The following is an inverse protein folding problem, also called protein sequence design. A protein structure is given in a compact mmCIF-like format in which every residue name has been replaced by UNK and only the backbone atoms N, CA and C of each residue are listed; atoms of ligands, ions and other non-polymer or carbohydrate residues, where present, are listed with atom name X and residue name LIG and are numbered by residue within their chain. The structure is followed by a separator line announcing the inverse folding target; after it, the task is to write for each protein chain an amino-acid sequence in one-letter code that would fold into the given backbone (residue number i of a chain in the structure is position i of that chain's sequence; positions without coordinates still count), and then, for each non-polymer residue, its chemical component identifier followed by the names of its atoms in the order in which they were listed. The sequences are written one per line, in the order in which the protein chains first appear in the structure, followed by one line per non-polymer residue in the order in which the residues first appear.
data_IF_431826073693
#
_entry.id   IF_431826073693
#
_cell.length_a   1.000
_cell.length_b   1.000
_cell.length_c   1.000
_cell.angle_alpha   90.00
_cell.angle_beta   90.00
_cell.angle_gamma   90.00
#
_symmetry.space_group_name_H-M   'P 1'
#
loop_
_entity.id
_entity.type
_entity.pdbx_description
1 polymer ?
#
# COMPACT_ATOMS: atom_id res chain seq x y z
N UNK A 1 1.34 -5.13 51.77
CA UNK A 1 2.27 -4.01 50.37
C UNK A 1 2.76 -5.19 49.16
N UNK A 2 1.86 -5.13 48.11
CA UNK A 2 2.26 -6.13 47.32
C UNK A 2 2.49 -5.73 46.20
N UNK A 3 3.60 -6.10 45.65
CA UNK A 3 3.97 -5.91 44.04
C UNK A 3 3.12 -6.86 43.42
N UNK A 4 2.88 -5.99 42.05
CA UNK A 4 2.14 -7.19 40.66
C UNK A 4 3.20 -7.40 40.12
N UNK A 5 3.52 -8.42 38.93
CA UNK A 5 4.58 -8.63 38.26
C UNK A 5 3.59 -7.80 37.06
N UNK A 6 4.29 -7.02 36.20
CA UNK A 6 3.86 -6.59 35.00
C UNK A 6 3.71 -7.61 33.78
N UNK A 7 2.53 -7.30 32.75
CA UNK A 7 1.48 -7.49 31.76
C UNK A 7 2.41 -7.91 30.55
N UNK A 8 2.71 -8.92 29.97
CA UNK A 8 3.11 -9.31 28.39
C UNK A 8 2.13 -9.46 27.47
N UNK A 9 1.77 -8.19 27.03
CA UNK A 9 0.20 -8.84 25.96
C UNK A 9 1.04 -8.14 24.73
N UNK A 10 1.40 -9.03 23.86
CA UNK A 10 2.29 -8.87 22.65
C UNK A 10 2.96 -10.24 21.80
N UNK A 11 2.62 -11.49 21.97
CA UNK A 11 3.02 -12.50 21.15
C UNK A 11 1.85 -13.91 20.68
N UNK A 12 0.82 -13.40 20.97
CA UNK A 12 -0.37 -14.76 21.08
C UNK A 12 -1.29 -14.07 20.06
N UNK A 13 -1.26 -12.72 19.17
CA UNK A 13 -2.36 -12.74 18.23
C UNK A 13 -2.17 -12.95 16.76
N UNK A 14 -1.09 -13.54 16.31
CA UNK A 14 -0.37 -14.00 14.74
C UNK A 14 -1.14 -15.36 14.25
N UNK A 15 -1.18 -16.34 15.34
CA UNK A 15 -1.41 -17.22 14.92
C UNK A 15 -3.20 -17.93 15.36
N UNK A 16 -3.93 -17.35 15.70
CA UNK A 16 -5.31 -17.54 15.77
C UNK A 16 -6.67 -16.99 15.13
N UNK A 17 -6.10 -16.26 14.24
CA UNK A 17 -6.72 -15.62 13.27
C UNK A 17 -6.98 -16.16 11.72
N UNK A 18 -6.69 -17.86 11.28
CA UNK A 18 -6.24 -18.20 10.23
C UNK A 18 -7.93 -18.86 9.84
N UNK A 19 -8.81 -19.38 10.86
CA UNK A 19 -9.76 -19.87 10.62
C UNK A 19 -11.59 -19.14 10.82
N UNK A 20 -12.43 -18.96 10.34
CA UNK A 20 -13.37 -18.73 10.27
C UNK A 20 -13.54 -17.09 10.00
N UNK A 21 -14.54 -17.07 8.37
CA UNK A 21 -14.89 -16.01 7.98
C UNK A 21 -14.85 -14.49 7.96
N UNK A 22 -13.10 -14.61 7.11
CA UNK A 22 -12.78 -12.65 7.04
C UNK A 22 -13.73 -12.28 5.87
N UNK A 23 -15.08 -12.01 5.76
CA UNK A 23 -15.80 -11.09 5.83
C UNK A 23 -15.77 -9.80 6.75
N UNK A 24 -14.96 -8.54 6.36
CA UNK A 24 -15.64 -7.07 6.91
C UNK A 24 -15.55 -7.45 8.05
N UNK A 25 -14.20 -6.54 8.70
CA UNK A 25 -14.46 -6.22 10.19
C UNK A 25 -13.57 -4.83 9.65
N UNK A 26 -15.07 -4.02 9.59
CA UNK A 26 -14.56 -2.54 10.06
C UNK A 26 -14.26 -2.02 11.33
N UNK A 27 -13.36 -2.00 12.02
CA UNK A 27 -12.93 -1.77 12.79
C UNK A 27 -13.43 -0.26 13.06
N UNK A 28 -14.72 -0.09 13.93
CA UNK A 28 -14.87 1.42 14.24
C UNK A 28 -13.47 2.50 14.72
N UNK A 29 -12.51 3.23 14.07
CA UNK A 29 -12.08 3.54 14.69
C UNK A 29 -12.64 4.70 15.67
N UNK A 30 -12.18 5.52 16.74
CA UNK A 30 -12.61 5.86 17.58
C UNK A 30 -12.82 7.13 17.16
N UNK A 31 -14.05 7.94 17.61
CA UNK A 31 -14.28 9.31 16.98
C UNK A 31 -13.30 10.04 17.43
N UNK A 32 -12.51 10.88 16.20
CA UNK A 32 -11.23 11.79 16.52
C UNK A 32 -9.91 11.78 16.26
N UNK A 33 -10.04 10.20 16.21
CA UNK A 33 -9.01 10.22 15.22
C UNK A 33 -8.71 9.25 14.09
N UNK A 34 -7.97 9.44 13.11
CA UNK A 34 -7.95 8.83 11.83
C UNK A 34 -6.97 8.67 11.28
N UNK A 35 -5.90 7.32 11.19
CA UNK A 35 -4.99 6.60 10.65
C UNK A 35 -4.04 7.02 10.04
N UNK A 36 -4.84 7.94 8.87
CA UNK A 36 -4.02 8.38 7.70
C UNK A 36 -4.33 9.88 8.13
N UNK A 37 -4.70 10.96 8.86
CA UNK A 37 -5.08 12.23 8.96
C UNK A 37 -4.12 13.08 8.78
N UNK A 38 -2.70 12.75 9.11
CA UNK A 38 -1.35 13.49 8.39
C UNK A 38 -1.39 13.03 6.86
N UNK A 39 -1.23 11.71 6.18
CA UNK A 39 -0.83 11.35 5.03
C UNK A 39 -1.75 11.57 4.03
N UNK A 40 -3.05 12.22 4.33
CA UNK A 40 -4.16 12.60 3.49
C UNK A 40 -4.70 13.50 4.44
N UNK A 41 -4.02 14.69 4.23
CA UNK A 41 -4.86 16.16 5.06
C UNK A 41 -6.59 16.44 4.12
N UNK A 42 -6.33 16.11 3.66
CA UNK A 42 -7.79 16.10 2.74
C UNK A 42 -8.74 15.01 2.96
N UNK A 43 -8.64 13.85 3.75
CA UNK A 43 -9.18 12.73 4.15
C UNK A 43 -9.62 12.77 5.37
N UNK A 44 -9.54 13.79 6.08
CA UNK A 44 -9.62 13.48 7.62
C UNK A 44 -11.06 13.26 8.56
N UNK A 45 -11.95 13.71 7.61
CA UNK A 45 -13.36 13.44 7.65
C UNK A 45 -13.70 12.10 7.02
N UNK A 46 -13.30 11.46 6.60
CA UNK A 46 -13.56 10.29 5.05
C UNK A 46 -14.05 9.39 6.18
N UNK A 47 -14.52 7.93 6.06
CA UNK A 47 -14.36 6.82 6.49
C UNK A 47 -13.05 5.56 6.20
N UNK A 48 -12.22 5.44 7.02
CA UNK A 48 -11.30 4.62 6.32
C UNK A 48 -11.84 2.89 6.47
N UNK A 49 -11.61 1.99 5.50
CA UNK A 49 -11.93 0.63 6.06
C UNK A 49 -10.50 -0.12 5.25
N UNK A 50 -10.05 -1.38 6.35
CA UNK A 50 -9.72 -2.22 5.77
C UNK A 50 -10.08 -3.20 4.48
N UNK A 51 -9.64 -3.26 3.46
CA UNK A 51 -10.42 -4.32 2.41
C UNK A 51 -8.61 -5.13 2.04
N UNK A 52 -8.87 -6.41 1.67
CA UNK A 52 -8.56 -7.41 1.04
C UNK A 52 -9.22 -7.37 -0.24
N UNK A 53 -8.22 -7.12 -0.97
CA UNK A 53 -8.48 -6.44 -2.83
C UNK A 53 -8.84 -8.28 -3.58
N UNK A 54 -7.77 -9.64 -3.06
CA UNK A 54 -7.59 -10.09 -3.33
C UNK A 54 -9.09 -10.91 -3.30
N UNK A 55 -9.65 -11.13 -1.95
CA UNK A 55 -11.09 -11.38 -1.74
C UNK A 55 -12.23 -10.57 -1.95
N UNK A 56 -11.86 -9.60 -2.68
CA UNK A 56 -13.19 -8.57 -2.79
C UNK A 56 -13.38 -9.12 -4.24
N UNK A 57 -11.87 -9.04 -5.26
CA UNK A 57 -12.25 -9.81 -6.43
C UNK A 57 -12.97 -11.34 -6.50
N UNK A 58 -12.61 -11.74 -5.90
CA UNK A 58 -13.07 -13.29 -5.72
C UNK A 58 -14.54 -12.90 -5.54
N UNK A 59 -15.28 -12.27 -4.64
CA UNK A 59 -16.32 -12.27 -4.21
C UNK A 59 -17.11 -11.51 -5.68
N UNK A 60 -16.47 -10.84 -6.12
CA UNK A 60 -16.88 -9.75 -7.66
C UNK A 60 -16.72 -10.69 -8.31
N UNK A 61 -15.83 -11.90 -8.74
CA UNK A 61 -16.01 -12.81 -10.21
C UNK A 61 -16.64 -13.76 -9.66
N UNK A 62 -17.37 -13.61 -8.47
CA UNK A 62 -18.58 -15.07 -8.02
C UNK A 62 -20.32 -14.28 -8.52
N UNK A 63 -20.30 -13.20 -8.35
CA UNK A 63 -21.72 -12.27 -8.62
C UNK A 63 -21.28 -11.27 -10.07
N UNK A 64 -20.62 -11.58 -10.70
CA UNK A 64 -20.03 -11.26 -11.97
C UNK A 64 -19.76 -12.23 -12.73
N UNK A 65 -19.67 -13.60 -13.14
CA UNK A 65 -19.10 -14.67 -13.76
C UNK A 65 -19.00 -14.29 -15.36
N UNK A 66 -17.63 -14.76 -15.30
CA UNK A 66 -16.68 -14.15 -16.97
C UNK A 66 -16.95 -15.25 -17.66
N UNK A 67 -16.98 -14.76 -19.00
CA UNK A 67 -17.20 -15.73 -19.98
C UNK A 67 -15.69 -16.96 -20.33
N UNK A 68 -15.72 -18.27 -20.12
CA UNK A 68 -14.75 -18.75 -20.35
C UNK A 68 -13.49 -18.43 -21.17
N UNK A 69 -13.53 -17.28 -22.11
CA UNK A 69 -12.21 -17.09 -22.32
C UNK A 69 -12.15 -15.79 -22.50
N UNK A 70 -12.53 -14.88 -21.79
CA UNK A 70 -12.20 -13.69 -20.95
C UNK A 70 -10.69 -12.95 -20.94
N UNK A 71 -10.19 -11.92 -21.10
CA UNK A 71 -9.35 -11.10 -20.45
C UNK A 71 -9.72 -11.10 -18.50
N UNK A 72 -8.72 -10.82 -17.76
CA UNK A 72 -9.42 -10.33 -16.55
C UNK A 72 -9.43 -9.20 -16.69
N UNK A 73 -11.00 -9.04 -16.40
CA UNK A 73 -11.56 -7.40 -16.90
C UNK A 73 -11.01 -6.60 -15.40
N UNK A 74 -10.64 -6.93 -14.43
CA UNK A 74 -9.75 -6.03 -13.01
C UNK A 74 -8.34 -5.61 -13.77
N UNK A 75 -7.87 -6.12 -14.44
CA UNK A 75 -6.59 -4.99 -15.17
C UNK A 75 -6.76 -3.92 -15.99
N UNK A 76 -8.64 -3.62 -16.42
CA UNK A 76 -8.78 -2.22 -16.36
C UNK A 76 -9.10 -1.36 -15.32
N UNK A 77 -8.34 0.11 -14.99
CA UNK A 77 -8.85 0.45 -13.98
C UNK A 77 -10.16 1.11 -13.70
N UNK A 78 -10.74 1.23 -14.73
CA UNK A 78 -12.02 1.83 -14.33
C UNK A 78 -13.22 0.51 -14.01
N UNK A 79 -12.71 -0.64 -14.85
CA UNK A 79 -13.42 -2.07 -13.61
C UNK A 79 -12.98 -2.43 -12.43
N UNK A 80 -11.90 -2.03 -11.97
CA UNK A 80 -11.00 -2.39 -10.91
C UNK A 80 -12.13 -1.19 -10.12
N UNK A 81 -11.94 0.16 -9.84
CA UNK A 81 -12.20 1.14 -9.48
C UNK A 81 -13.35 1.23 -9.25
N UNK A 82 -14.29 0.48 -10.25
CA UNK A 82 -15.84 0.13 -10.28
C UNK A 82 -16.09 -1.09 -9.35
N UNK A 83 -15.74 -1.84 -8.92
CA UNK A 83 -15.27 -3.30 -8.02
C UNK A 83 -15.39 -2.04 -6.53
N UNK A 84 -14.00 -1.42 -6.43
CA UNK A 84 -13.96 -0.99 -5.12
C UNK A 84 -14.96 -0.14 -4.83
N UNK A 85 -15.61 0.31 -5.72
CA UNK A 85 -16.85 1.64 -5.48
C UNK A 85 -17.71 0.63 -4.76
N UNK A 86 -18.03 -0.61 -5.39
CA UNK A 86 -19.19 -1.17 -4.92
C UNK A 86 -18.59 -1.85 -3.51
N UNK A 87 -18.04 -2.07 -3.17
CA UNK A 87 -17.11 -2.88 -1.45
C UNK A 87 -17.33 -1.76 -0.80
N UNK A 88 -16.43 -0.28 -1.55
CA UNK A 88 -16.68 0.73 -0.19
C UNK A 88 -18.48 1.12 0.13
N UNK A 89 -19.54 0.70 -1.03
CA UNK A 89 -20.52 1.26 -0.62
C UNK A 89 -21.33 0.24 0.49
N UNK A 90 -21.03 -0.64 0.26
CA UNK A 90 -21.57 -2.00 0.85
C UNK A 90 -20.77 -2.06 2.51
N UNK A 91 -19.52 -1.56 2.58
CA UNK A 91 -19.16 -1.19 3.80
C UNK A 91 -19.41 0.04 4.11
N UNK A 92 -19.83 0.92 3.99
CA UNK A 92 -20.07 2.04 3.98
C UNK A 92 -18.82 3.27 4.45
N UNK A 93 -17.62 2.95 3.83
CA UNK A 93 -16.65 3.35 3.50
C UNK A 93 -16.12 4.74 2.64
N UNK A 94 -15.42 5.43 2.79
CA UNK A 94 -14.95 6.33 1.39
C UNK A 94 -13.56 6.01 1.27
N UNK A 95 -12.66 5.62 1.98
CA UNK A 95 -11.22 5.01 1.05
C UNK A 95 -11.16 3.63 1.94
N UNK A 96 -10.45 3.21 1.26
CA UNK A 96 -9.95 1.79 1.64
C UNK A 96 -8.24 1.83 1.91
N UNK A 97 -7.68 0.81 2.47
CA UNK A 97 -6.22 0.14 2.84
C UNK A 97 -6.45 -0.82 2.80
N UNK A 98 -4.85 -1.80 2.83
CA UNK A 98 -4.41 -2.57 3.49
C UNK A 98 -3.43 -3.14 2.09
N UNK A 99 -2.98 -4.36 2.47
CA UNK A 99 -2.54 -5.20 1.44
C UNK A 99 -0.96 -5.40 2.06
N UNK A 100 -0.34 -5.47 2.73
CA UNK A 100 0.75 -6.25 3.47
C UNK A 100 1.13 -7.64 3.45
N UNK A 101 1.37 -7.94 2.40
CA UNK A 101 2.11 -9.49 2.34
C UNK A 101 0.58 -10.42 1.94
N UNK A 102 -0.71 -9.37 1.13
CA UNK A 102 -1.61 -9.74 0.22
C UNK A 102 -1.33 -10.66 -0.69
N UNK A 103 -2.18 -12.19 -0.70
CA UNK A 103 -1.79 -12.48 -2.00
C UNK A 103 -3.11 -12.09 -3.21
N UNK A 104 -2.52 -11.41 -4.09
CA UNK A 104 -3.02 -10.87 -4.94
C UNK A 104 -3.36 -11.68 -6.90
N UNK A 105 -3.09 -13.11 -6.40
CA UNK A 105 -3.22 -13.88 -7.59
C UNK A 105 -4.44 -14.13 -8.13
N UNK A 106 -5.67 -13.88 -7.84
CA UNK A 106 -7.13 -13.80 -8.47
C UNK A 106 -7.15 -12.29 -8.84
N UNK A 107 -6.86 -11.19 -8.52
CA UNK A 107 -7.09 -10.26 -8.74
C UNK A 107 -6.13 -9.65 -9.72
N UNK A 108 -4.93 -10.21 -9.73
CA UNK A 108 -3.78 -9.77 -10.92
C UNK A 108 -3.69 -11.03 -11.43
N UNK A 109 -4.54 -11.98 -12.24
CA UNK A 109 -4.30 -13.01 -12.92
C UNK A 109 -4.24 -12.34 -14.20
N UNK A 110 -3.49 -13.02 -15.56
CA UNK A 110 -2.94 -12.35 -16.68
C UNK A 110 -2.48 -11.05 -16.55
N UNK A 111 -1.67 -10.56 -15.31
CA UNK A 111 -0.46 -9.93 -15.86
C UNK A 111 0.91 -10.20 -15.78
N UNK A 112 1.59 -8.98 -15.84
CA UNK A 112 3.11 -9.23 -15.90
C UNK A 112 3.59 -10.39 -14.58
N UNK A 113 2.76 -10.03 -13.73
CA UNK A 113 3.20 -10.85 -12.22
C UNK A 113 2.95 -13.08 -12.54
N UNK A 114 2.57 -13.40 -13.28
CA UNK A 114 1.73 -14.61 -14.13
C UNK A 114 3.33 -15.16 -13.97
N UNK A 115 3.93 -14.18 -14.77
CA UNK A 115 5.31 -14.84 -15.62
C UNK A 115 6.38 -15.79 -14.62
N UNK A 116 6.26 -15.12 -13.11
CA UNK A 116 7.14 -15.02 -12.37
C UNK A 116 6.48 -15.95 -11.33
N UNK A 117 5.02 -15.78 -10.98
CA UNK A 117 4.15 -15.83 -10.09
C UNK A 117 4.58 -15.08 -8.66
N UNK A 118 4.84 -14.26 -8.88
CA UNK A 118 5.17 -13.11 -7.70
C UNK A 118 3.97 -12.58 -6.97
N UNK A 119 3.00 -12.82 -6.52
CA UNK A 119 1.42 -12.21 -6.20
C UNK A 119 1.81 -11.82 -5.22
N UNK A 120 2.54 -11.84 -4.58
CA UNK A 120 3.08 -11.34 -3.01
C UNK A 120 2.87 -9.66 -2.76
N UNK A 121 1.74 -9.06 -2.25
CA UNK A 121 1.93 -7.46 -2.53
C UNK A 121 3.23 -7.14 -0.98
N UNK A 122 3.83 -6.06 -1.32
CA UNK A 122 5.05 -5.86 -0.32
C UNK A 122 4.61 -5.09 -0.10
N UNK A 123 4.11 -3.96 -0.01
CA UNK A 123 3.50 -2.55 0.70
C UNK A 123 2.22 -2.48 0.92
N UNK A 124 1.29 -1.67 1.39
CA UNK A 124 0.38 -0.79 1.43
C UNK A 124 -0.65 0.01 0.52
N UNK A 125 -1.50 -0.33 -0.08
CA UNK A 125 -2.00 0.58 -1.07
C UNK A 125 -3.77 1.46 0.06
N UNK A 126 -3.01 2.65 -0.52
CA UNK A 126 -4.52 3.53 -0.24
C UNK A 126 -5.20 3.52 -0.99
N UNK A 127 -6.25 3.32 -1.19
CA UNK A 127 -7.30 3.56 -2.67
C UNK A 127 -8.27 4.69 -2.14
N UNK A 128 -7.65 5.81 -2.71
CA UNK A 128 -8.35 7.18 -2.74
C UNK A 128 -8.39 8.11 -4.24
N UNK A 129 -9.06 9.11 -4.11
CA UNK A 129 -9.20 9.85 -5.44
C UNK A 129 -8.03 10.28 -6.02
N UNK A 130 -7.94 10.33 -7.61
CA UNK A 130 -6.54 10.92 -8.27
C UNK A 130 -6.60 12.54 -7.78
N UNK A 131 -5.46 13.04 -7.59
CA UNK A 131 -5.18 14.19 -7.00
C UNK A 131 -5.38 14.95 -5.82
N UNK A 132 -5.74 13.15 -4.80
CA UNK A 132 -5.68 13.40 -3.70
C UNK A 132 -4.38 14.05 -3.03
N UNK A 133 -4.11 14.85 -2.10
CA UNK A 133 -2.84 15.32 -1.85
C UNK A 133 -2.08 14.18 -0.67
N UNK A 134 -0.96 14.08 -1.01
CA UNK A 134 -0.16 13.09 -0.62
C UNK A 134 1.26 13.73 0.75
N UNK A 135 1.04 13.42 1.93
CA UNK A 135 1.86 13.99 2.85
C UNK A 135 3.10 12.94 3.85
N UNK A 136 3.86 13.51 4.45
CA UNK A 136 4.80 12.66 5.10
C UNK A 136 4.58 12.62 6.66
N UNK A 137 4.31 11.80 7.01
CA UNK A 137 4.03 11.91 8.79
C UNK A 137 4.80 12.06 9.50
N UNK A 138 5.87 12.07 9.05
CA UNK A 138 7.08 12.03 10.19
C UNK A 138 8.42 13.00 9.26
N UNK A 139 9.52 12.91 9.95
CA UNK A 139 10.98 13.37 9.28
C UNK A 139 11.69 12.49 8.69
N UNK A 140 11.49 13.19 7.42
CA UNK A 140 12.67 12.35 6.09
C UNK A 140 13.25 12.85 5.31
N UNK A 141 14.20 12.52 4.78
CA UNK A 141 14.93 13.49 3.88
C UNK A 141 14.31 12.51 2.76
N UNK A 142 14.35 13.58 1.25
CA UNK A 142 14.16 12.67 -0.67
C UNK A 142 15.04 12.29 -1.03
N UNK A 143 15.23 11.52 -1.02
CA UNK A 143 16.31 10.52 -1.33
C UNK A 143 16.54 10.04 -3.17
N UNK A 144 15.35 9.83 -3.49
CA UNK A 144 15.24 9.71 -4.87
C UNK A 144 13.36 9.92 -5.55
N UNK A 145 13.66 10.89 -6.32
CA UNK A 145 12.16 11.16 -7.22
C UNK A 145 12.68 10.31 -8.71
N UNK A 146 11.60 9.79 -9.09
CA UNK A 146 11.81 9.20 -10.32
C UNK A 146 10.82 8.73 -10.94
N UNK A 147 10.56 8.41 -12.30
CA UNK A 147 8.90 7.81 -12.98
C UNK A 147 9.95 6.35 -13.50
N UNK A 148 8.54 5.43 -12.72
CA UNK A 148 9.31 3.81 -13.85
C UNK A 148 8.04 3.94 -14.73
N UNK A 149 9.12 3.16 -15.67
CA UNK A 149 8.61 2.68 -16.94
C UNK A 149 8.56 0.77 -16.91
N UNK A 150 7.65 0.47 -16.68
CA UNK A 150 6.43 0.74 -17.92
C UNK A 150 5.02 1.27 -17.76
N UNK A 151 4.08 1.87 -18.92
CA UNK A 151 2.98 2.54 -18.73
C UNK A 151 1.74 1.39 -18.10
N UNK A 152 2.11 0.27 -18.09
CA UNK A 152 0.49 -0.73 -17.83
C UNK A 152 1.69 -1.68 -16.94
N UNK A 153 2.03 -1.66 -15.55
CA UNK A 153 1.95 -2.01 -14.57
C UNK A 153 2.91 -2.02 -13.99
N UNK A 154 3.95 -0.66 -14.57
CA UNK A 154 4.75 -0.03 -13.86
C UNK A 154 4.17 0.71 -12.23
N UNK A 155 5.50 1.31 -11.67
CA UNK A 155 5.37 2.33 -10.86
C UNK A 155 4.44 3.95 -10.82
N UNK A 156 4.61 4.09 -11.86
CA UNK A 156 4.10 5.55 -12.31
C UNK A 156 5.01 6.59 -11.84
N UNK A 157 5.08 7.62 -11.23
CA UNK A 157 5.95 8.75 -9.91
C UNK A 157 6.03 8.08 -8.86
N UNK A 158 7.34 8.02 -8.37
CA UNK A 158 7.76 7.79 -7.11
C UNK A 158 8.77 8.79 -6.47
N UNK A 159 8.14 8.69 -5.15
CA UNK A 159 9.24 9.48 -4.32
C UNK A 159 9.56 9.01 -3.06
N UNK A 160 10.76 8.84 -2.89
CA UNK A 160 11.41 7.67 -1.87
C UNK A 160 12.46 8.64 -1.13
N UNK A 161 11.88 8.51 0.40
CA UNK A 161 11.88 8.91 1.17
C UNK A 161 13.15 8.06 2.58
N UNK A 162 14.00 8.40 3.13
CA UNK A 162 14.75 7.83 4.01
C UNK A 162 14.27 8.80 5.20
N UNK A 163 13.43 7.66 6.03
CA UNK A 163 13.17 8.02 7.79
C UNK A 163 14.67 8.65 8.50
N UNK A 164 14.24 9.59 9.30
CA UNK A 164 15.82 10.03 9.85
C UNK A 164 15.72 9.07 11.30
N UNK A 165 15.17 8.72 12.11
CA UNK A 165 15.02 7.87 13.32
C UNK A 165 14.85 6.63 13.39
N UNK A 166 14.77 5.99 11.67
CA UNK A 166 14.17 4.83 11.68
C UNK A 166 15.31 4.19 10.64
N UNK A 167 15.65 2.82 10.26
CA UNK A 167 16.54 1.92 9.67
C UNK A 167 15.69 1.88 8.51
N UNK A 168 14.61 2.84 7.93
CA UNK A 168 13.59 2.06 7.01
C UNK A 168 13.62 3.66 5.48
N UNK A 169 13.42 3.11 4.68
CA UNK A 169 13.22 3.74 3.63
C UNK A 169 11.62 3.52 3.43
N UNK A 170 11.13 4.70 3.19
CA UNK A 170 9.70 4.54 2.28
C UNK A 170 9.37 4.76 1.24
N UNK A 171 8.98 4.18 0.11
CA UNK A 171 8.54 4.55 -1.39
C UNK A 171 7.06 4.50 -1.13
N UNK A 172 6.60 6.16 -1.83
CA UNK A 172 5.26 6.62 -2.11
C UNK A 172 5.60 6.11 -3.73
N UNK A 173 4.67 5.52 -4.42
CA UNK A 173 4.23 5.34 -5.79
C UNK A 173 2.76 5.53 -6.11
N UNK A 174 2.81 5.58 -7.60
CA UNK A 174 1.23 5.75 -8.18
C UNK A 174 1.06 7.17 -7.99
N UNK A 175 2.00 8.05 -8.06
CA UNK A 175 1.86 9.55 -7.72
C UNK A 175 1.91 10.37 -9.24
N UNK A 176 1.26 11.53 -9.18
CA UNK A 176 0.80 12.52 -10.25
C UNK A 176 2.22 13.18 -10.81
N UNK A 177 2.33 13.30 -11.89
CA UNK A 177 3.38 14.30 -12.46
C UNK A 177 3.78 15.83 -11.21
N UNK A 178 4.35 15.86 -11.02
CA UNK A 178 4.75 17.56 -11.03
C UNK A 178 4.85 17.38 -8.96
N UNK A 179 5.53 15.95 -8.99
CA UNK A 179 5.81 16.36 -7.15
C UNK A 179 6.50 17.15 -7.03
N UNK A 180 6.12 18.28 -5.62
CA UNK A 180 6.90 19.57 -5.29
C UNK A 180 7.90 19.37 -4.59
N UNK A 181 8.55 18.33 -4.12
CA UNK A 181 9.93 18.05 -3.93
C UNK A 181 11.11 17.84 -4.63
N UNK A 182 12.45 17.67 -3.72
CA UNK A 182 13.41 17.24 -4.57
C UNK A 182 14.26 16.25 -4.02
N UNK A 183 15.18 15.69 -4.37
CA UNK A 183 16.02 14.72 -4.00
C UNK A 183 17.00 15.92 -2.49
N UNK A 184 17.65 15.38 -1.94
CA UNK A 184 18.04 16.26 -0.75
C UNK A 184 17.54 17.14 0.34
N UNK A 185 16.13 17.06 -0.11
CA UNK A 185 14.68 18.11 1.02
C UNK A 185 14.45 17.48 1.53
N UNK A 186 14.22 18.14 3.08
CA UNK A 186 14.29 17.82 4.34
C UNK A 186 12.99 17.75 4.76
N UNK A 187 11.94 16.72 4.68
CA UNK A 187 9.98 17.01 4.98
C UNK A 187 10.20 17.15 6.11
N UNK A 188 9.07 17.46 6.53
CA UNK A 188 8.91 17.45 7.98
C UNK A 188 7.32 16.78 8.33
N UNK A 189 6.83 15.82 9.10
CA UNK A 189 5.47 15.72 9.83
C UNK A 189 4.51 16.66 9.00
N UNK A 190 3.72 16.53 8.29
CA UNK A 190 2.68 17.03 7.76
C UNK A 190 2.93 17.99 6.33
N UNK A 191 4.47 17.77 5.85
CA UNK A 191 4.32 18.55 4.63
C UNK A 191 4.14 17.57 3.43
N UNK A 192 2.73 18.14 2.47
CA UNK A 192 2.67 17.81 1.50
C UNK A 192 3.35 17.64 0.10
N UNK A 193 3.84 16.48 -0.22
CA UNK A 193 5.04 16.30 -1.38
C UNK A 193 4.74 16.09 -2.84
N UNK A 194 3.54 15.46 -2.62
CA UNK A 194 3.07 14.68 -4.13
C UNK A 194 1.50 14.51 -3.98
N UNK A 195 0.64 14.03 -4.97
CA UNK A 195 -1.05 13.94 -5.21
C UNK A 195 -0.58 12.35 -5.73
N UNK A 196 -1.87 12.14 -5.90
CA UNK A 196 -2.43 10.73 -6.61
C UNK A 196 -2.06 11.12 -7.66
N UNK A 197 -1.79 9.67 -8.77
CA UNK A 197 -1.91 9.82 -10.02
C UNK A 197 -3.12 8.94 -10.78
N UNK A 198 -3.69 9.98 -12.08
CA UNK A 198 -4.67 9.41 -12.56
C UNK A 198 -4.17 7.75 -13.24
N UNK A 199 -4.77 7.02 -13.90
CA UNK A 199 -4.86 5.49 -14.06
C UNK A 199 -3.47 5.84 -15.15
N UNK A 200 -3.89 7.41 -15.74
CA UNK A 200 -2.63 7.64 -17.23
C UNK A 200 -1.86 7.96 -17.10
N UNK A 201 -1.22 8.79 -15.76
CA UNK A 201 0.09 8.32 -15.60
C UNK A 201 0.92 7.63 -14.18
N UNK A 202 -0.06 6.90 -14.06
CA UNK A 202 0.22 5.78 -12.40
C UNK A 202 0.81 4.47 -13.00
N UNK A 203 0.90 3.83 -13.66
CA UNK A 203 1.42 2.29 -14.12
C UNK A 203 0.18 1.86 -14.75
N UNK A 204 -1.23 2.75 -15.65
CA UNK A 204 -2.16 2.16 -15.43
C UNK A 204 -2.74 1.49 -14.25
N UNK A 205 -2.61 1.71 -13.31
CA UNK A 205 -3.81 0.88 -12.06
C UNK A 205 -5.01 1.93 -12.03
N UNK A 206 -5.92 1.71 -10.86
CA UNK A 206 -6.76 2.31 -10.07
C UNK A 206 -6.02 3.16 -9.63
N UNK A 207 -6.58 4.70 -9.16
CA UNK A 207 -5.74 5.29 -8.68
C UNK A 207 -6.03 4.71 -6.98
N UNK A 208 -4.81 4.97 -6.52
CA UNK A 208 -4.12 4.57 -5.31
C UNK A 208 -2.72 5.58 -5.19
N UNK A 209 -2.50 5.69 -3.93
CA UNK A 209 -0.80 5.59 -3.04
C UNK A 209 -0.39 4.16 -2.71
N UNK A 210 0.47 3.52 -3.42
CA UNK A 210 1.60 2.30 -2.73
C UNK A 210 2.56 3.10 -2.01
N UNK A 211 2.48 2.43 -0.96
CA UNK A 211 3.66 2.92 0.41
C UNK A 211 4.21 1.61 0.35
N UNK A 212 5.64 1.81 0.31
CA UNK A 212 6.51 0.07 0.31
C UNK A 212 7.35 0.65 1.90
N UNK A 213 7.33 -0.08 2.56
CA UNK A 213 8.74 0.21 3.59
C UNK A 213 10.29 -0.85 2.81
N UNK A 214 11.29 -0.35 3.24
CA UNK A 214 12.50 -0.92 2.50
C UNK A 214 13.08 -0.66 3.89
N UNK A 215 13.48 -2.39 4.29
CA UNK A 215 14.89 -2.18 5.29
C UNK A 215 16.16 -1.24 4.37
N UNK A 216 16.21 -0.77 5.20
CA UNK A 216 17.66 0.67 4.86
C UNK A 216 18.68 0.19 4.22
N UNK A 217 19.75 -1.35 5.53
CA UNK A 217 20.67 -1.57 4.81
C UNK A 217 20.21 -2.75 3.52
N UNK A 218 19.21 -3.16 3.25
CA UNK A 218 18.95 -3.92 1.99
C UNK A 218 18.99 -2.89 1.02
N UNK A 219 17.85 -1.47 0.61
CA UNK A 219 18.08 -0.61 0.25
C UNK A 219 19.29 -0.09 -0.59
N UNK A 220 19.96 0.04 0.55
CA UNK A 220 21.52 1.09 0.49
C UNK A 220 22.75 -0.23 -0.19
N UNK A 221 22.15 -1.30 0.06
CA UNK A 221 23.11 -1.89 -0.76
C UNK A 221 22.62 -2.42 -2.37
N UNK A 222 21.52 -2.25 -2.10
CA UNK A 222 20.87 -2.36 -4.05
C UNK A 222 21.12 -1.15 -4.27
N UNK A 223 21.66 0.13 -4.27
CA UNK A 223 22.30 1.48 -4.47
C UNK A 223 23.35 1.01 -4.82
N UNK A 224 24.20 0.51 -4.12
CA UNK A 224 25.72 0.37 -3.82
C UNK A 224 26.33 -0.68 -5.02
N UNK A 225 25.37 -1.57 -5.30
CA UNK A 225 25.41 -2.71 -6.42
C UNK A 225 24.69 -2.34 -7.64
N UNK A 226 23.75 -1.08 -7.57
CA UNK A 226 23.31 -0.19 -9.05
C UNK A 226 22.23 -1.44 -9.13
N UNK A 227 21.43 -1.96 -8.23
CA UNK A 227 20.73 -2.98 -8.44
C UNK A 227 18.92 -2.55 -8.08
N UNK A 228 18.51 -1.51 -8.38
CA UNK A 228 17.38 -0.61 -7.74
C UNK A 228 16.55 -1.20 -8.57
N UNK A 229 16.34 -1.54 -9.86
CA UNK A 229 15.96 -1.96 -10.60
C UNK A 229 15.54 -3.67 -10.67
N UNK A 230 15.76 -3.90 -9.23
CA UNK A 230 15.39 -5.32 -8.90
C UNK A 230 13.80 -5.35 -8.00
N UNK A 231 13.75 -3.96 -7.34
CA UNK A 231 12.73 -3.59 -6.40
C UNK A 231 11.37 -3.38 -7.53
N UNK A 232 10.13 -4.24 -6.87
CA UNK A 232 9.11 -4.25 -7.62
C UNK A 232 8.36 -4.36 -5.96
N UNK A 233 7.13 -4.08 -6.19
CA UNK A 233 5.87 -3.79 -5.22
C UNK A 233 5.42 -5.22 -4.94
N UNK A 234 5.81 -6.39 -5.99
CA UNK A 234 5.05 -7.87 -5.51
C UNK A 234 6.56 -8.43 -5.48
N UNK A 235 6.09 -10.11 -4.52
CA UNK A 235 7.15 -11.27 -4.85
C UNK A 235 6.62 -12.22 -4.54
N UNK A 236 7.44 -13.10 -4.15
CA UNK A 236 6.81 -14.64 -4.10
C UNK A 236 6.23 -15.12 -2.94
N UNK A 237 5.46 -15.47 -3.36
CA UNK A 237 4.69 -16.88 -1.30
C UNK A 237 6.28 -17.89 -0.91
N UNK A 238 6.98 -18.06 -2.10
CA UNK A 238 8.18 -19.38 -0.89
C UNK A 238 9.08 -18.23 -0.46
N UNK A 239 9.15 -17.11 -0.67
CA UNK A 239 9.73 -16.01 -0.37
C UNK A 239 9.49 -14.98 0.99
N UNK A 240 8.13 -15.46 1.26
CA UNK A 240 7.81 -14.57 1.91
C UNK A 240 8.25 -13.98 3.24
N UNK A 241 8.69 -14.67 4.32
CA UNK A 241 9.72 -15.02 5.36
C UNK A 241 10.68 -13.65 5.13
N UNK A 242 11.69 -14.15 4.14
CA UNK A 242 12.97 -13.36 3.47
C UNK A 242 11.92 -11.72 3.09
N UNK A 243 11.30 -11.71 2.33
CA UNK A 243 10.15 -10.60 2.27
C UNK A 243 9.95 -9.65 3.36
N UNK A 244 9.27 -10.35 4.01
CA UNK A 244 8.31 -9.34 5.38
C UNK A 244 9.54 -9.09 5.99
N UNK A 245 11.00 -9.72 5.97
CA UNK A 245 12.26 -8.75 6.79
C UNK A 245 12.85 -7.49 5.73
N UNK A 246 13.09 -7.66 4.76
CA UNK A 246 13.15 -6.49 3.72
C UNK A 246 12.66 -5.73 3.46
N UNK A 247 11.34 -5.79 3.68
CA UNK A 247 10.25 -5.16 3.16
C UNK A 247 8.97 -5.09 4.24
N UNK A 248 9.27 -4.81 5.61
CA UNK A 248 8.46 -5.27 6.62
C UNK A 248 6.78 -4.08 6.68
N UNK A 249 6.45 -4.17 7.82
CA UNK A 249 4.54 -3.46 7.12
C UNK A 249 5.34 -1.99 7.12
N UNK A 250 4.30 -1.46 5.99
CA UNK A 250 4.40 0.01 6.57
C UNK A 250 3.64 0.44 7.02
N UNK A 251 2.56 -0.22 7.43
CA UNK A 251 2.14 0.50 8.82
C UNK A 251 2.67 0.99 9.83
N UNK A 252 3.52 0.09 10.20
CA UNK A 252 4.11 0.80 11.43
C UNK A 252 5.28 1.96 11.31
N UNK A 253 5.86 2.58 10.45
CA UNK A 253 6.36 3.68 9.77
C UNK A 253 5.45 4.87 9.22
N UNK A 254 3.77 5.15 8.95
CA UNK A 254 3.00 5.58 8.42
C UNK A 254 1.70 5.71 9.02
N UNK A 255 1.67 5.81 10.89
CA UNK A 255 1.09 5.61 11.70
C UNK A 255 2.11 6.63 12.63
N UNK A 256 1.38 7.51 13.13
CA UNK A 256 1.23 8.19 14.47
C UNK A 256 0.24 8.24 15.16
N UNK A 257 -0.13 7.39 16.29
CA UNK A 257 -1.03 8.11 17.11
C UNK A 257 -0.17 9.03 17.94
N UNK A 258 -1.09 10.00 17.61
CA UNK A 258 -0.81 11.68 18.13
C UNK A 258 -1.06 11.33 19.45
#
# INVERSE_FOLDING_TARGET
MILKPGFSFCTELSDRLMNETLILRCLPLKPGFNLFDMLFPELKEKRFGYVNMNEAAKAWFAKYPEPIVSENPLLDPATCQAMMNEVHAELGIDVSYGGWLEDRSTLWRGSYLDEAKIYLHLGVDVNAPAGTAVAVDRHAEVIRVDDDTPLVGGWGNRVILRLRDEPIVLIYAHLAKGVVCKVGDQLAAGDVFAKLGASSENGYWMPHVHVQAVEQKYFDDLLQTGQLDVLDGYGSQEERKLLAHRFPDPMHFIQLDS
#
